data_IF_919056653496
#
_entry.id   IF_919056653496
#
_cell.length_a   1.000
_cell.length_b   1.000
_cell.length_c   1.000
_cell.angle_alpha   90.00
_cell.angle_beta   90.00
_cell.angle_gamma   90.00
#
_symmetry.space_group_name_H-M   'P 1'
#
loop_
_entity.id
_entity.type
_entity.pdbx_description
1 polymer ?
#
# COMPACT_ATOMS: atom_id res chain seq x y z
N UNK A 1 14.25 20.33 -3.33
CA UNK A 1 12.80 21.37 -3.45
C UNK A 1 12.04 20.51 -3.89
N UNK A 2 12.00 18.76 -4.23
CA UNK A 2 10.40 18.09 -4.08
C UNK A 2 10.20 18.03 -2.45
N UNK A 3 11.10 18.47 -2.05
CA UNK A 3 10.08 17.58 -0.18
C UNK A 3 9.33 18.79 0.37
N UNK A 4 9.42 19.88 0.13
CA UNK A 4 8.43 20.61 0.40
C UNK A 4 6.53 20.84 0.39
N UNK A 5 6.82 19.73 -0.99
CA UNK A 5 5.80 20.22 -1.54
C UNK A 5 4.88 18.62 -1.45
N UNK A 6 5.27 17.72 -0.46
CA UNK A 6 4.45 16.81 -0.12
C UNK A 6 3.99 16.72 1.38
N UNK A 7 4.63 17.78 1.77
CA UNK A 7 4.08 18.09 3.47
C UNK A 7 4.22 16.77 4.49
N UNK A 8 5.67 16.27 3.73
CA UNK A 8 6.16 14.59 4.53
C UNK A 8 7.43 15.09 5.47
N UNK A 9 7.39 14.28 6.60
CA UNK A 9 8.73 14.16 7.28
C UNK A 9 9.75 13.23 6.40
N UNK A 10 11.08 13.97 6.90
CA UNK A 10 12.22 12.97 6.18
C UNK A 10 11.52 10.87 6.44
N UNK A 11 11.51 11.00 7.73
CA UNK A 11 11.48 9.73 7.74
C UNK A 11 10.05 8.78 6.69
N UNK A 12 8.91 9.76 6.84
CA UNK A 12 7.92 9.15 5.76
C UNK A 12 8.14 9.15 4.39
N UNK A 13 8.74 10.08 3.65
CA UNK A 13 9.75 10.11 2.04
C UNK A 13 10.90 8.90 2.33
N UNK A 14 11.22 8.38 3.20
CA UNK A 14 12.27 7.14 3.11
C UNK A 14 11.23 6.23 3.23
N UNK A 15 10.38 6.09 4.00
CA UNK A 15 9.28 4.61 4.25
C UNK A 15 8.44 4.73 2.74
N UNK A 16 7.85 5.87 2.09
CA UNK A 16 7.70 5.92 0.58
C UNK A 16 8.02 5.46 -0.21
N UNK A 17 9.72 5.71 -0.45
CA UNK A 17 10.95 5.80 -1.12
C UNK A 17 10.86 3.97 -1.34
N UNK A 18 11.00 3.34 0.25
CA UNK A 18 11.11 1.82 0.35
C UNK A 18 9.72 1.38 -0.67
N UNK A 19 8.48 1.99 -0.39
CA UNK A 19 7.33 1.45 -0.67
C UNK A 19 7.44 1.30 -2.44
N UNK A 20 8.18 2.70 -3.13
CA UNK A 20 7.98 2.60 -4.47
C UNK A 20 9.12 1.36 -4.80
N UNK A 21 10.16 1.15 -4.17
CA UNK A 21 11.35 0.25 -4.56
C UNK A 21 10.84 -1.00 -4.91
N UNK A 22 9.76 -1.65 -3.69
CA UNK A 22 8.87 -2.89 -3.48
C UNK A 22 8.25 -2.91 -4.64
N UNK A 23 7.32 -2.09 -4.70
CA UNK A 23 6.44 -1.97 -5.92
C UNK A 23 7.65 -2.25 -7.11
N UNK A 24 8.50 -1.96 -7.27
CA UNK A 24 9.66 -1.98 -8.65
C UNK A 24 9.96 -3.38 -8.52
N UNK A 25 10.12 -4.03 -7.33
CA UNK A 25 10.58 -5.12 -7.53
C UNK A 25 9.29 -6.39 -7.46
N UNK A 26 8.13 -5.82 -7.24
CA UNK A 26 7.30 -6.75 -7.69
C UNK A 26 6.51 -6.22 -9.28
N UNK A 27 6.95 -5.67 -10.06
CA UNK A 27 6.60 -5.04 -11.40
C UNK A 27 5.17 -4.20 -11.53
N UNK A 28 4.92 -3.37 -10.21
CA UNK A 28 3.98 -3.03 -10.25
C UNK A 28 4.13 -1.85 -10.46
N UNK A 29 5.78 -0.65 -10.49
CA UNK A 29 6.12 0.26 -10.98
C UNK A 29 7.14 -0.19 -11.89
N UNK A 30 7.35 0.88 -13.01
CA UNK A 30 8.45 1.02 -13.66
C UNK A 30 9.69 1.71 -13.08
N UNK A 31 9.43 3.09 -12.87
CA UNK A 31 9.96 4.12 -12.34
C UNK A 31 9.45 4.71 -10.62
N UNK A 32 10.45 4.44 -9.81
CA UNK A 32 10.28 4.02 -8.49
C UNK A 32 10.92 5.31 -7.29
N UNK A 33 10.80 6.48 -8.22
CA UNK A 33 12.04 7.60 -8.04
C UNK A 33 10.06 8.87 -8.05
N UNK A 34 10.76 9.89 -6.85
CA UNK A 34 9.79 11.14 -7.26
C UNK A 34 9.49 11.80 -8.09
N UNK A 35 10.33 11.50 -8.83
CA UNK A 35 9.95 12.15 -10.63
C UNK A 35 8.81 11.39 -11.41
N UNK A 36 8.99 10.21 -10.61
CA UNK A 36 8.27 8.81 -11.46
C UNK A 36 6.69 9.05 -10.96
N UNK A 37 6.78 9.47 -9.32
CA UNK A 37 5.24 9.41 -8.74
C UNK A 37 4.67 10.95 -9.35
N UNK A 38 5.79 12.40 -9.60
CA UNK A 38 5.37 13.24 -9.93
C UNK A 38 4.60 13.14 -11.48
N UNK A 39 5.52 12.18 -12.13
CA UNK A 39 4.46 11.86 -13.68
C UNK A 39 3.57 11.24 -13.69
N UNK A 40 3.34 10.34 -12.74
CA UNK A 40 1.92 9.80 -12.70
C UNK A 40 0.87 10.08 -12.22
N UNK A 41 1.27 11.37 -11.43
CA UNK A 41 0.46 12.29 -10.57
C UNK A 41 -0.25 13.14 -11.87
N UNK A 42 0.57 13.69 -12.32
CA UNK A 42 0.39 14.70 -13.93
C UNK A 42 -0.65 13.97 -14.28
N UNK A 43 -0.26 13.13 -15.21
CA UNK A 43 -0.83 11.66 -16.22
C UNK A 43 -2.05 11.65 -15.97
N UNK A 44 -2.67 11.27 -14.67
CA UNK A 44 -3.38 11.40 -13.74
C UNK A 44 -4.53 12.24 -13.87
N UNK A 45 -4.23 13.29 -13.32
CA UNK A 45 -5.05 14.59 -13.27
C UNK A 45 -5.52 15.08 -14.64
N UNK A 46 -4.51 14.89 -15.36
CA UNK A 46 -5.14 15.01 -16.94
C UNK A 46 -5.92 14.49 -17.38
N UNK A 47 -6.08 13.02 -17.60
CA UNK A 47 -6.83 11.92 -17.42
C UNK A 47 -8.10 12.68 -16.93
N UNK A 48 -8.29 12.44 -15.53
CA UNK A 48 -9.64 13.32 -14.86
C UNK A 48 -10.04 14.63 -15.23
N UNK A 49 -9.23 15.49 -15.86
CA UNK A 49 -9.82 16.49 -16.82
C UNK A 49 -10.13 16.65 -18.06
N UNK A 50 -10.13 15.80 -18.67
CA UNK A 50 -10.75 14.75 -19.66
C UNK A 50 -11.73 14.40 -19.49
N UNK A 51 -11.75 13.19 -18.82
CA UNK A 51 -13.33 12.92 -18.41
C UNK A 51 -13.75 14.09 -17.74
N UNK A 52 -13.86 14.57 -16.84
CA UNK A 52 -14.72 15.86 -16.88
C UNK A 52 -15.22 16.38 -18.21
N UNK A 53 -13.91 16.74 -19.08
CA UNK A 53 -14.12 17.42 -20.23
C UNK A 53 -15.44 16.63 -21.30
N UNK A 54 -15.36 15.27 -21.03
CA UNK A 54 -16.58 14.43 -21.92
C UNK A 54 -17.49 14.34 -20.77
N UNK A 55 -18.12 15.02 -19.98
CA UNK A 55 -19.43 14.31 -19.36
C UNK A 55 -18.56 13.05 -18.76
N UNK A 56 -18.27 12.48 -18.58
CA UNK A 56 -17.88 11.15 -18.10
C UNK A 56 -18.13 10.81 -16.51
N UNK A 57 -18.77 9.64 -16.12
CA UNK A 57 -19.56 9.83 -14.93
C UNK A 57 -17.67 9.14 -14.54
N UNK A 58 -17.12 9.78 -13.28
CA UNK A 58 -16.24 9.27 -12.86
C UNK A 58 -16.22 9.05 -11.08
N UNK A 59 -15.51 8.68 -10.26
CA UNK A 59 -15.94 8.70 -8.91
C UNK A 59 -14.56 9.11 -8.39
N UNK A 60 -14.63 9.80 -7.30
CA UNK A 60 -13.40 10.69 -6.29
C UNK A 60 -12.92 12.01 -6.78
N UNK A 61 -11.94 12.52 -6.26
CA UNK A 61 -11.39 13.50 -6.57
C UNK A 61 -11.22 13.92 -7.81
N UNK A 62 -11.67 15.17 -8.30
CA UNK A 62 -11.81 15.93 -9.88
C UNK A 62 -9.76 16.50 -9.97
N UNK A 63 -8.72 16.23 -8.90
CA UNK A 63 -7.60 16.87 -8.99
C UNK A 63 -6.96 16.20 -7.89
N UNK A 64 -6.03 15.84 -7.51
CA UNK A 64 -5.08 15.19 -6.37
C UNK A 64 -3.73 16.62 -6.43
N UNK A 65 -4.04 16.97 -5.26
CA UNK A 65 -2.51 17.67 -5.11
C UNK A 65 -1.63 16.61 -5.00
N UNK A 66 -0.37 17.03 -5.03
CA UNK A 66 1.05 16.05 -4.45
C UNK A 66 1.05 15.58 -3.12
N UNK A 67 0.25 16.37 -1.72
CA UNK A 67 0.21 15.09 -1.06
C UNK A 67 -1.04 14.09 -1.41
N UNK A 68 -2.00 14.41 -1.46
CA UNK A 68 -3.01 13.53 -1.55
C UNK A 68 -2.87 12.38 -2.68
N UNK A 69 -2.31 12.80 -3.83
CA UNK A 69 -1.85 11.82 -4.36
C UNK A 69 -0.61 10.82 -4.14
N UNK A 70 0.49 11.15 -2.89
CA UNK A 70 1.41 9.99 -2.30
C UNK A 70 0.43 9.64 -1.60
N UNK A 71 -0.15 9.97 -0.93
CA UNK A 71 -1.24 8.71 -0.09
C UNK A 71 -1.75 7.79 -0.70
N UNK A 72 -2.59 8.60 -2.09
CA UNK A 72 -3.00 7.63 -2.76
C UNK A 72 -2.56 6.14 -3.40
N UNK A 73 -1.18 6.71 -3.85
CA UNK A 73 -0.63 5.68 -4.40
C UNK A 73 -0.22 5.00 -3.67
N UNK A 74 0.91 5.27 -2.69
CA UNK A 74 0.99 4.47 -1.44
C UNK A 74 -0.13 3.59 -1.28
N UNK A 75 -1.03 3.76 -0.54
CA UNK A 75 -2.21 3.19 -0.35
C UNK A 75 -2.57 2.32 -1.58
N UNK A 76 -2.31 2.16 -2.57
CA UNK A 76 -2.76 1.40 -3.79
C UNK A 76 -1.88 0.47 -3.64
N UNK A 77 -0.43 0.71 -3.92
CA UNK A 77 0.45 -0.17 -3.98
C UNK A 77 0.49 -1.43 -2.23
N UNK A 78 0.00 -0.66 -1.48
CA UNK A 78 -0.14 -1.49 -0.26
C UNK A 78 -0.89 -2.48 -0.47
N UNK A 79 -2.40 -2.29 -1.17
CA UNK A 79 -3.58 -3.09 -1.45
C UNK A 79 -3.19 -4.52 -2.24
N UNK A 80 -2.37 -3.89 -3.17
CA UNK A 80 -1.79 -4.46 -4.38
C UNK A 80 -0.94 -5.56 -3.79
N UNK A 81 -0.43 -5.69 -2.43
CA UNK A 81 0.14 -6.53 -1.95
C UNK A 81 -0.53 -7.26 -0.73
N UNK A 82 -1.11 -6.80 0.18
CA UNK A 82 -2.07 -7.38 1.05
C UNK A 82 -3.27 -8.20 0.18
N UNK A 83 -3.77 -7.81 -1.01
CA UNK A 83 -4.41 -8.44 -1.83
C UNK A 83 -3.86 -8.78 -3.43
N UNK A 84 -2.78 -9.30 -3.29
CA UNK A 84 -1.78 -10.10 -4.32
C UNK A 84 -2.84 -10.75 -5.74
N UNK A 85 -2.31 -9.66 -6.62
CA UNK A 85 -2.44 -10.60 -7.77
C UNK A 85 -1.96 -11.80 -8.16
N UNK A 86 -2.36 -12.55 -9.15
CA UNK A 86 -1.14 -14.02 -9.39
C UNK A 86 0.17 -13.27 -10.01
N UNK A 87 0.03 -12.53 -10.58
CA UNK A 87 1.33 -11.73 -10.71
C UNK A 87 2.17 -11.34 -9.73
N UNK A 88 1.46 -10.81 -8.63
CA UNK A 88 2.08 -10.43 -7.14
C UNK A 88 2.47 -11.76 -6.31
N UNK A 89 1.66 -12.42 -6.38
CA UNK A 89 2.46 -13.89 -5.68
C UNK A 89 2.87 -14.48 -6.52
N UNK A 90 3.67 -14.69 -7.84
CA UNK A 90 4.59 -14.97 -8.50
C UNK A 90 5.72 -14.41 -8.33
N UNK A 91 5.77 -13.34 -7.73
CA UNK A 91 7.47 -12.67 -7.29
C UNK A 91 7.65 -13.44 -6.21
N UNK A 92 6.92 -14.54 -5.27
CA UNK A 92 7.62 -14.84 -3.80
C UNK A 92 7.71 -14.38 -2.84
N UNK A 93 7.38 -12.56 -3.24
CA UNK A 93 7.71 -11.69 -1.79
C UNK A 93 6.48 -11.46 -1.31
N UNK A 94 5.42 -12.11 -1.54
CA UNK A 94 3.93 -12.05 -0.34
C UNK A 94 3.86 -13.31 0.31
N UNK A 95 3.89 -13.10 1.15
CA UNK A 95 3.80 -14.66 2.14
C UNK A 95 2.02 -14.97 2.48
N UNK A 96 2.38 -16.95 2.27
CA UNK A 96 1.09 -16.93 2.67
C UNK A 96 0.82 -17.49 3.89
N UNK A 97 -0.56 -17.63 4.52
CA UNK A 97 0.07 -17.87 6.24
C UNK A 97 -0.73 -19.08 6.42
N UNK A 98 -0.91 -20.00 7.06
CA UNK A 98 -1.21 -21.26 7.94
C UNK A 98 -2.51 -20.96 8.56
N UNK A 99 -3.69 -21.49 8.35
CA UNK A 99 -4.90 -21.69 9.28
C UNK A 99 -4.33 -21.44 10.88
N UNK A 100 -3.32 -22.14 11.17
CA UNK A 100 -2.58 -22.26 12.64
C UNK A 100 -2.13 -20.82 12.84
N UNK A 101 -1.24 -19.90 12.30
CA UNK A 101 -0.86 -18.49 12.27
C UNK A 101 -2.16 -17.89 12.50
N UNK A 102 -3.18 -18.10 11.57
CA UNK A 102 -4.08 -16.91 11.53
C UNK A 102 -5.08 -17.01 12.56
N UNK A 103 -5.12 -18.29 13.86
CA UNK A 103 -5.98 -18.52 14.72
C UNK A 103 -4.97 -17.97 16.04
N UNK A 104 -3.85 -18.01 15.76
CA UNK A 104 -2.85 -17.80 16.62
C UNK A 104 -3.04 -16.35 16.57
N UNK A 105 -2.64 -15.31 15.67
CA UNK A 105 -3.22 -14.04 15.65
C UNK A 105 -3.99 -13.88 16.26
N UNK A 106 -5.52 -14.14 15.95
CA UNK A 106 -6.71 -14.30 16.34
C UNK A 106 -6.97 -14.41 17.75
N UNK A 107 -6.49 -15.42 18.53
CA UNK A 107 -6.16 -15.53 19.90
C UNK A 107 -5.44 -14.66 20.60
N UNK A 108 -4.26 -14.16 20.41
CA UNK A 108 -3.60 -13.38 21.02
C UNK A 108 -3.78 -11.85 20.75
N UNK A 109 -4.95 -11.23 19.58
CA UNK A 109 -5.46 -10.20 19.25
C UNK A 109 -6.60 -9.64 19.57
N UNK A 110 -7.45 -11.37 20.34
CA UNK A 110 -9.01 -10.45 20.82
C UNK A 110 -9.72 -9.29 21.14
N UNK A 111 -8.90 -8.50 21.62
CA UNK A 111 -9.26 -7.25 21.64
C UNK A 111 -9.80 -6.11 20.53
N UNK A 112 -9.11 -6.34 19.03
CA UNK A 112 -9.45 -5.94 18.07
C UNK A 112 -10.32 -6.63 17.64
N UNK A 113 -11.39 -7.38 17.88
CA UNK A 113 -12.12 -8.23 17.27
C UNK A 113 -13.37 -8.16 18.12
N UNK A 114 -13.39 -7.02 18.97
CA UNK A 114 -14.47 -6.99 20.13
C UNK A 114 -15.87 -5.87 19.23
N UNK A 115 -16.99 -6.66 19.52
CA UNK A 115 -18.59 -5.58 19.13
C UNK A 115 -18.91 -4.74 20.06
N UNK A 116 -19.61 -3.71 19.30
CA UNK A 116 -20.32 -2.63 20.17
C UNK A 116 -21.06 -3.47 21.13
N UNK A 117 -21.67 -4.25 21.70
CA UNK A 117 -22.26 -4.74 22.83
C UNK A 117 -21.32 -6.25 23.44
N UNK A 118 -20.09 -5.73 23.52
CA UNK A 118 -18.97 -6.98 23.93
C UNK A 118 -19.14 -8.20 23.74
N UNK A 119 -19.67 -8.63 22.71
CA UNK A 119 -19.79 -9.85 21.83
C UNK A 119 -18.47 -9.99 20.78
N UNK A 120 -18.09 -10.99 20.57
CA UNK A 120 -16.57 -11.07 19.54
C UNK A 120 -17.08 -11.58 18.02
N UNK A 121 -16.46 -11.11 17.02
CA UNK A 121 -16.55 -11.60 15.70
C UNK A 121 -15.98 -12.87 16.19
N UNK A 122 -16.29 -13.99 15.21
CA UNK A 122 -15.89 -15.55 15.17
C UNK A 122 -14.47 -15.59 14.59
N UNK A 123 -13.89 -16.21 14.56
CA UNK A 123 -12.43 -16.36 13.62
C UNK A 123 -12.65 -16.24 12.17
N UNK A 124 -13.61 -17.39 11.81
CA UNK A 124 -14.15 -17.52 10.45
C UNK A 124 -14.99 -16.12 9.80
N UNK A 125 -15.51 -15.29 10.61
CA UNK A 125 -15.93 -14.06 10.19
C UNK A 125 -14.87 -13.24 9.78
N UNK A 126 -13.74 -13.02 10.56
CA UNK A 126 -12.11 -11.86 10.44
C UNK A 126 -11.31 -12.94 9.43
N UNK A 127 -11.64 -14.12 9.39
CA UNK A 127 -10.06 -14.97 9.00
C UNK A 127 -9.45 -14.36 7.84
N UNK A 128 -10.39 -13.51 6.96
CA UNK A 128 -9.67 -12.72 5.73
C UNK A 128 -9.02 -11.21 5.98
N UNK A 129 -9.77 -10.99 7.25
CA UNK A 129 -8.93 -9.73 7.98
C UNK A 129 -7.85 -9.73 8.07
N UNK A 130 -7.75 -10.67 9.35
CA UNK A 130 -6.79 -11.38 9.96
C UNK A 130 -5.44 -11.29 8.75
N UNK A 131 -5.81 -12.55 8.00
CA UNK A 131 -4.83 -13.01 6.37
C UNK A 131 -4.28 -11.67 6.01
N UNK A 132 -5.34 -10.28 5.94
CA UNK A 132 -4.69 -8.83 5.34
C UNK A 132 -3.87 -8.82 6.38
N UNK A 133 -4.16 -8.54 7.54
CA UNK A 133 -3.27 -7.58 8.41
C UNK A 133 -2.06 -8.21 8.91
N UNK A 134 -1.94 -9.61 8.42
CA UNK A 134 -0.47 -10.07 8.62
C UNK A 134 0.43 -9.73 7.37
N UNK A 135 -0.25 -9.94 6.24
CA UNK A 135 0.33 -9.27 5.23
C UNK A 135 0.60 -7.80 4.98
N UNK A 136 -0.11 -6.89 5.82
CA UNK A 136 0.55 -5.18 6.18
C UNK A 136 1.56 -5.34 6.97
N UNK A 137 1.73 -6.10 8.03
CA UNK A 137 3.00 -6.33 8.47
C UNK A 137 4.11 -7.08 8.04
N UNK A 138 3.62 -7.45 6.92
CA UNK A 138 5.01 -8.14 6.30
C UNK A 138 5.54 -7.06 4.92
N UNK A 139 4.32 -6.05 4.58
CA UNK A 139 4.82 -5.10 3.50
C UNK A 139 5.20 -4.30 4.19
N UNK A 140 5.21 -3.72 5.61
CA UNK A 140 5.88 -2.66 6.26
C UNK A 140 7.57 -3.26 6.83
N UNK A 141 7.35 -4.59 6.81
CA UNK A 141 8.97 -5.54 7.30
C UNK A 141 9.24 -5.61 5.66
N UNK A 142 8.80 -5.77 4.60
CA UNK A 142 9.85 -5.96 3.26
C UNK A 142 10.22 -4.43 2.65
N UNK A 143 9.59 -3.31 3.40
CA UNK A 143 10.16 -1.93 2.83
C UNK A 143 11.45 -1.58 3.47
N UNK A 144 11.19 -2.00 4.68
CA UNK A 144 12.57 -1.74 5.50
C UNK A 144 13.65 -3.00 4.80
N UNK A 145 13.75 -4.36 4.52
CA UNK A 145 14.52 -4.69 3.73
C UNK A 145 14.74 -3.86 2.50
N UNK A 146 13.73 -3.65 2.01
CA UNK A 146 14.53 -3.09 0.65
C UNK A 146 14.98 -1.55 1.09
N UNK A 147 14.84 -0.87 1.95
CA UNK A 147 15.28 0.45 1.89
C UNK A 147 16.82 0.01 2.86
N UNK A 148 17.03 -1.17 2.93
CA UNK A 148 18.82 -1.55 3.57
C UNK A 148 19.29 -1.77 2.66
N UNK A 149 18.60 -3.11 1.49
CA UNK A 149 19.67 -3.04 0.31
C UNK A 149 19.94 -2.07 -0.68
N UNK A 150 19.18 -1.24 -0.68
CA UNK A 150 19.25 -0.02 -1.26
C UNK A 150 20.38 0.98 -1.25
N UNK A 151 20.41 1.26 0.11
CA UNK A 151 21.12 1.76 1.14
C UNK A 151 22.58 1.65 0.84
N UNK A 152 22.81 0.14 1.34
CA UNK A 152 23.82 -0.50 1.25
C UNK A 152 24.51 -0.51 0.15
N UNK A 153 23.95 -0.77 -1.23
CA UNK A 153 23.95 -0.83 -2.29
C UNK A 153 24.53 0.21 -3.00
N UNK A 154 24.42 1.57 -2.28
CA UNK A 154 25.43 2.88 -2.56
C UNK A 154 26.53 3.35 -1.92
#
# INVERSE_FOLDING_TARGET
MMQQNYCIKADGLRKAQGAFLLAKKMGLLENPSMEGLEARRQKHNEMLKMMEQENKIFYGPRYFSAPAYLQYELTRLKLDFVQPSEAVRNTGLCPEFTEQEKKTFYEQNMDLFGRYFGDFFTYEEVAQIIEKRLREDAYDKLIEDVLREFEDGK
#
